data_IF_171043515947
#
_entry.id   IF_171043515947
#
_cell.length_a   1.000
_cell.length_b   1.000
_cell.length_c   1.000
_cell.angle_alpha   90.00
_cell.angle_beta   90.00
_cell.angle_gamma   90.00
#
_symmetry.space_group_name_H-M   'P 1'
#
loop_
_entity.id
_entity.type
_entity.pdbx_description
1 polymer ?
#
# COMPACT_ATOMS: atom_id res chain seq x y z
N UNK A 1 -46.12 3.69 5.10
CA UNK A 1 -45.08 4.14 6.08
C UNK A 1 -44.08 3.28 6.41
N UNK A 2 -42.61 3.31 6.32
CA UNK A 2 -41.81 2.23 6.64
C UNK A 2 -40.71 2.63 7.89
N UNK A 3 -41.35 2.14 9.05
CA UNK A 3 -40.01 3.11 10.36
C UNK A 3 -38.72 2.01 9.85
N UNK A 4 -37.68 2.67 10.26
CA UNK A 4 -36.55 2.86 9.40
C UNK A 4 -35.85 2.82 8.06
N UNK A 5 -36.78 3.38 7.16
CA UNK A 5 -36.40 3.47 6.11
C UNK A 5 -35.41 4.50 5.92
N UNK A 6 -34.39 4.38 5.02
CA UNK A 6 -33.39 4.72 4.86
C UNK A 6 -33.30 5.00 3.02
N UNK A 7 -33.71 6.88 3.48
CA UNK A 7 -33.39 7.23 1.69
C UNK A 7 -32.80 7.90 1.06
N UNK A 8 -31.68 7.05 0.76
CA UNK A 8 -30.09 7.91 0.43
C UNK A 8 -30.46 8.63 -1.08
N UNK A 9 -29.64 9.43 -1.63
CA UNK A 9 -29.13 9.33 -2.85
C UNK A 9 -28.59 8.12 -3.30
N UNK A 10 -29.03 8.44 -4.53
CA UNK A 10 -28.30 7.54 -5.51
C UNK A 10 -26.80 8.29 -5.74
N UNK A 11 -25.81 7.10 -5.75
CA UNK A 11 -24.50 7.32 -6.61
C UNK A 11 -23.59 6.76 -5.74
N UNK A 12 -22.35 7.23 -5.63
CA UNK A 12 -21.39 6.38 -5.08
C UNK A 12 -20.22 7.85 -4.15
N UNK A 13 -19.68 7.03 -3.06
CA UNK A 13 -18.88 7.99 -2.41
C UNK A 13 -17.34 7.30 -2.67
N UNK A 14 -16.69 8.59 -3.11
CA UNK A 14 -14.80 8.13 -3.36
C UNK A 14 -14.36 8.25 -1.68
N UNK A 15 -13.28 7.25 -1.63
CA UNK A 15 -12.75 6.68 -0.71
C UNK A 15 -11.22 7.34 -0.23
N UNK A 16 -10.85 8.14 0.73
CA UNK A 16 -9.58 8.51 0.84
C UNK A 16 -8.95 9.54 -0.23
N UNK A 17 -9.67 10.16 -0.69
CA UNK A 17 -9.22 11.62 -1.73
C UNK A 17 -8.33 12.62 -1.58
N UNK A 18 -7.79 12.67 -2.63
CA UNK A 18 -6.63 13.89 -2.57
C UNK A 18 -5.03 13.17 -1.68
N UNK A 19 -5.03 11.74 -1.42
CA UNK A 19 -3.81 10.98 -0.94
C UNK A 19 -3.23 10.58 -1.99
N UNK A 20 -1.95 10.06 -1.71
CA UNK A 20 -0.92 9.36 -2.99
C UNK A 20 -1.44 8.24 -2.70
N UNK A 21 -1.56 7.23 -3.61
CA UNK A 21 -1.45 5.84 -3.81
C UNK A 21 -0.76 5.40 -4.26
N UNK A 22 -0.19 3.89 -4.09
CA UNK A 22 0.45 3.05 -4.63
C UNK A 22 -0.12 1.63 -4.95
N UNK A 23 -0.09 1.18 -6.10
CA UNK A 23 -0.37 -0.09 -6.62
C UNK A 23 0.63 -1.27 -6.22
N UNK A 24 0.64 -2.09 -5.74
CA UNK A 24 1.45 -3.48 -5.60
C UNK A 24 0.97 -4.67 -5.69
N UNK A 25 1.65 -5.74 -5.71
CA UNK A 25 1.54 -6.88 -6.27
C UNK A 25 2.44 -7.96 -4.85
N UNK A 26 1.41 -8.41 -4.29
CA UNK A 26 1.57 -9.16 -3.11
C UNK A 26 1.13 -10.54 -3.60
N UNK A 27 2.15 -11.18 -3.22
CA UNK A 27 2.00 -12.70 -3.06
C UNK A 27 2.38 -13.68 -1.34
N UNK A 28 1.10 -14.21 -1.32
CA UNK A 28 1.47 -15.09 -0.23
C UNK A 28 2.30 -16.35 -0.06
N UNK A 29 3.52 -16.47 0.12
CA UNK A 29 4.61 -17.66 0.04
C UNK A 29 4.11 -18.63 1.41
N UNK A 30 3.44 -18.18 2.40
CA UNK A 30 3.14 -19.22 3.67
C UNK A 30 2.45 -20.37 3.16
N UNK A 31 2.07 -20.72 4.24
CA UNK A 31 0.91 -22.23 4.30
C UNK A 31 -0.16 -21.86 4.48
N UNK A 32 -0.89 -20.66 5.03
CA UNK A 32 -1.58 -20.56 5.86
C UNK A 32 -2.18 -19.36 5.36
N UNK A 33 -3.76 -19.20 5.25
CA UNK A 33 -4.20 -17.75 4.77
C UNK A 33 -3.97 -16.77 5.79
N UNK A 34 -3.79 -15.58 5.08
CA UNK A 34 -3.20 -14.33 5.49
C UNK A 34 -4.69 -13.22 5.37
N UNK A 35 -5.20 -12.11 6.38
CA UNK A 35 -5.62 -11.30 6.18
C UNK A 35 -5.35 -10.26 6.67
N UNK A 36 -5.61 -8.92 6.16
CA UNK A 36 -5.09 -7.48 6.60
C UNK A 36 -6.31 -6.66 6.14
N UNK A 37 -6.79 -5.92 7.23
CA UNK A 37 -6.96 -4.58 7.41
C UNK A 37 -7.09 -3.32 6.67
N UNK A 38 -7.83 -2.85 6.53
CA UNK A 38 -7.84 -1.25 5.96
C UNK A 38 -7.03 -0.44 6.54
N UNK A 39 -6.81 -0.52 7.91
CA UNK A 39 -5.80 0.22 8.59
C UNK A 39 -4.72 -0.18 9.23
N UNK A 40 -4.41 -1.07 8.97
CA UNK A 40 -2.90 -1.65 9.35
C UNK A 40 -1.89 -1.20 8.79
N UNK A 41 -1.00 -0.93 9.12
CA UNK A 41 0.43 -0.56 8.84
C UNK A 41 1.02 -1.35 7.42
N UNK A 42 0.84 -1.56 6.41
CA UNK A 42 1.00 -2.22 5.37
C UNK A 42 2.77 -2.67 4.94
N UNK A 43 3.56 -1.74 5.20
CA UNK A 43 5.16 -2.10 6.12
C UNK A 43 4.77 -3.24 6.69
N UNK A 44 4.42 -3.34 8.07
CA UNK A 44 4.78 -4.08 9.02
C UNK A 44 4.01 -5.66 8.91
N UNK A 45 3.13 -5.83 7.53
CA UNK A 45 2.32 -7.27 7.51
C UNK A 45 3.30 -8.75 7.49
N UNK A 46 2.66 -9.35 7.90
CA UNK A 46 3.36 -11.08 8.13
C UNK A 46 4.00 -10.90 6.63
N UNK A 47 5.26 -11.56 7.40
CA UNK A 47 6.73 -11.59 6.48
C UNK A 47 6.21 -12.75 5.63
N UNK A 48 5.65 -13.81 5.81
CA UNK A 48 4.94 -14.71 4.68
C UNK A 48 4.14 -14.32 3.63
N UNK A 49 4.16 -12.90 2.97
CA UNK A 49 3.64 -12.29 2.17
C UNK A 49 4.67 -11.19 1.58
N UNK A 50 5.16 -11.42 -0.01
CA UNK A 50 6.01 -11.07 -0.55
C UNK A 50 5.83 -10.17 -1.64
N UNK A 51 6.36 -8.37 -1.41
CA UNK A 51 6.01 -7.43 -1.97
C UNK A 51 7.52 -6.54 -1.70
N UNK A 52 7.55 -5.70 -2.57
CA UNK A 52 8.19 -4.34 -2.46
C UNK A 52 7.57 -3.56 -1.37
N UNK A 53 8.35 -4.22 0.25
CA UNK A 53 8.41 -3.44 1.55
C UNK A 53 8.69 -2.29 1.55
N UNK A 54 9.92 -1.45 1.14
CA UNK A 54 10.48 -0.33 1.00
C UNK A 54 9.39 1.24 0.70
N UNK A 55 8.79 0.64 -0.40
CA UNK A 55 7.49 1.42 -1.25
C UNK A 55 6.16 1.33 -0.01
N UNK A 56 6.08 0.42 0.23
CA UNK A 56 4.53 0.60 1.18
C UNK A 56 4.87 1.00 3.15
N UNK A 57 5.84 1.55 3.16
CA UNK A 57 6.05 2.77 4.48
C UNK A 57 5.61 3.90 4.63
N UNK A 58 4.82 3.69 5.85
CA UNK A 58 3.75 4.58 5.54
C UNK A 58 2.15 4.85 4.95
N UNK A 59 2.19 3.42 4.10
CA UNK A 59 0.94 3.53 3.91
C UNK A 59 0.24 2.49 4.13
N UNK A 60 -1.47 2.47 4.27
CA UNK A 60 -2.34 1.30 4.65
C UNK A 60 -2.86 0.86 3.08
N UNK A 61 -4.26 -0.24 3.23
CA UNK A 61 -5.00 -0.63 2.09
C UNK A 61 -6.00 0.73 1.46
N UNK A 62 -6.14 1.12 0.35
CA UNK A 62 -7.37 1.58 -0.37
C UNK A 62 -8.78 0.98 -0.13
N UNK A 63 -9.18 1.00 0.95
CA UNK A 63 -10.21 -0.15 0.79
C UNK A 63 -11.21 0.59 2.07
N UNK A 64 -12.67 0.05 1.59
CA UNK A 64 -13.85 0.16 3.12
C UNK A 64 -13.42 0.46 4.40
N UNK A 65 -13.37 1.56 4.86
CA UNK A 65 -13.33 1.22 6.82
C UNK A 65 -13.58 -0.20 7.26
N UNK A 66 -13.26 -0.58 8.16
CA UNK A 66 -13.64 -1.76 8.78
C UNK A 66 -13.08 -3.27 7.77
N UNK A 67 -13.12 -3.05 6.55
CA UNK A 67 -12.55 -4.79 5.41
C UNK A 67 -12.05 -4.86 5.34
N UNK A 68 -11.55 -5.90 4.69
CA UNK A 68 -9.74 -6.54 4.75
C UNK A 68 -9.72 -6.87 3.20
N UNK A 69 -8.60 -7.35 3.29
CA UNK A 69 -7.96 -7.96 1.82
C UNK A 69 -7.56 -9.78 2.39
N UNK A 70 -7.34 -10.71 1.78
CA UNK A 70 -7.57 -11.63 2.18
C UNK A 70 -6.67 -12.38 0.98
N UNK A 71 -5.61 -13.35 1.23
CA UNK A 71 -4.30 -13.69 0.48
C UNK A 71 -4.45 -15.71 0.82
N UNK A 72 -5.06 -15.66 -0.20
CA UNK A 72 -4.91 -17.52 -0.14
C UNK A 72 -3.27 -18.02 0.06
N UNK A 73 -2.55 -19.42 0.45
CA UNK A 73 -1.44 -19.50 0.01
C UNK A 73 -1.14 -20.12 -1.08
N UNK A 74 -0.25 -19.32 -1.53
CA UNK A 74 0.10 -19.17 -2.95
C UNK A 74 -0.49 -18.28 -3.76
N UNK A 75 -1.64 -17.21 -3.13
CA UNK A 75 -2.43 -16.05 -3.79
C UNK A 75 -1.22 -14.96 -4.35
N UNK A 76 -1.57 -14.64 -5.46
CA UNK A 76 -0.90 -13.21 -5.91
C UNK A 76 -1.95 -12.31 -6.53
N UNK A 77 -2.19 -11.42 -5.73
CA UNK A 77 -2.93 -10.39 -6.38
C UNK A 77 -2.53 -9.02 -6.10
N UNK A 78 -2.79 -7.85 -6.67
CA UNK A 78 -2.82 -6.26 -6.63
C UNK A 78 -3.34 -5.53 -5.71
N UNK A 79 -2.84 -4.77 -5.23
CA UNK A 79 -3.20 -4.03 -4.17
C UNK A 79 -3.25 -2.82 -4.24
N UNK A 80 -3.88 -1.66 -3.98
CA UNK A 80 -4.05 -0.25 -3.87
C UNK A 80 -3.83 -0.02 -2.41
N UNK A 81 -2.67 0.53 -2.05
CA UNK A 81 -2.07 1.83 -0.64
C UNK A 81 -2.62 2.85 -1.05
N UNK A 82 -3.11 3.48 0.07
CA UNK A 82 -2.93 5.15 0.58
C UNK A 82 -1.77 5.52 1.61
N UNK A 83 -1.47 6.78 1.26
CA UNK A 83 -1.26 6.97 2.62
C UNK A 83 -1.74 7.12 3.97
N UNK A 84 -0.80 6.81 5.09
CA UNK A 84 -1.60 7.17 6.42
C UNK A 84 -1.39 9.00 6.61
N UNK A 85 -2.70 9.59 7.10
CA UNK A 85 -2.84 10.95 7.20
C UNK A 85 -2.39 11.17 8.88
N UNK A 86 -3.08 12.56 8.87
CA UNK A 86 -2.94 12.76 10.57
C UNK A 86 -1.08 13.07 11.16
N UNK A 87 -1.01 12.62 12.05
CA UNK A 87 0.48 13.58 12.68
C UNK A 87 1.36 12.42 12.62
N UNK A 88 1.41 10.87 11.56
CA UNK A 88 1.91 10.19 11.19
C UNK A 88 2.81 9.03 11.72
N UNK A 89 2.51 9.25 12.96
CA UNK A 89 2.99 8.30 13.95
C UNK A 89 2.34 6.95 13.64
N UNK A 90 3.51 5.93 13.71
CA UNK A 90 3.27 4.63 14.22
C UNK A 90 3.63 3.94 15.10
N UNK A 91 2.82 2.99 15.74
CA UNK A 91 2.75 2.50 16.83
C UNK A 91 2.19 1.00 16.93
N UNK A 92 2.97 0.00 17.53
CA UNK A 92 2.33 -1.26 17.62
C UNK A 92 2.89 -2.24 16.45
N UNK A 93 1.79 -2.11 15.39
CA UNK A 93 1.60 -3.21 14.27
C UNK A 93 3.19 -4.61 14.46
N UNK A 94 4.09 -4.44 14.15
CA UNK A 94 5.01 -5.60 14.30
C UNK A 94 6.18 -4.69 14.87
N UNK A 95 6.33 -3.70 15.56
CA UNK A 95 7.27 -2.93 16.57
C UNK A 95 8.55 -1.93 15.36
N UNK A 96 8.29 -2.02 14.04
CA UNK A 96 9.45 -1.95 12.94
C UNK A 96 9.61 -0.32 12.95
N UNK A 97 8.47 0.69 13.35
CA UNK A 97 8.77 1.54 13.08
C UNK A 97 8.77 2.60 14.30
N UNK A 98 7.67 2.51 14.97
CA UNK A 98 7.22 3.22 16.73
C UNK A 98 8.22 4.42 16.58
N UNK A 99 7.72 5.34 15.94
CA UNK A 99 8.13 6.53 15.17
C UNK A 99 7.11 7.37 14.27
N UNK A 100 7.60 8.56 14.26
CA UNK A 100 6.68 9.35 13.53
C UNK A 100 7.47 9.64 12.23
N UNK A 101 6.72 9.58 10.81
CA UNK A 101 7.27 9.42 9.79
C UNK A 101 6.93 10.33 8.74
N UNK A 102 7.98 11.56 8.89
CA UNK A 102 8.33 12.42 8.38
C UNK A 102 8.42 12.28 6.80
N UNK A 103 7.88 13.15 5.95
CA UNK A 103 7.79 13.21 4.98
C UNK A 103 9.45 13.62 4.08
N UNK A 104 10.00 12.47 3.99
CA UNK A 104 11.39 13.14 3.60
C UNK A 104 10.71 12.50 1.74
N UNK A 105 10.34 13.65 1.07
CA UNK A 105 10.06 13.58 -0.16
C UNK A 105 10.70 13.55 -1.16
N UNK A 106 12.14 13.90 -0.63
CA UNK A 106 13.31 13.96 -1.31
C UNK A 106 13.75 12.44 -1.76
N UNK A 107 13.62 11.23 -0.94
CA UNK A 107 13.86 10.30 -0.94
C UNK A 107 13.35 9.27 -2.15
N UNK A 108 12.07 9.79 -2.31
CA UNK A 108 11.02 8.97 -3.26
C UNK A 108 11.51 9.57 -4.63
N UNK A 109 11.52 10.95 -4.98
CA UNK A 109 12.04 11.21 -6.02
C UNK A 109 13.35 11.60 -6.40
N UNK A 110 14.07 11.00 -5.32
CA UNK A 110 15.76 10.23 -5.68
C UNK A 110 15.57 8.56 -6.05
N UNK A 111 15.50 7.99 -5.12
CA UNK A 111 14.78 6.31 -6.16
C UNK A 111 13.84 6.60 -7.08
N UNK A 112 13.58 7.13 -7.45
CA UNK A 112 12.46 7.54 -9.33
C UNK A 112 13.57 7.87 -10.38
N UNK A 113 14.44 8.77 -9.61
CA UNK A 113 15.77 9.09 -10.63
C UNK A 113 16.51 8.04 -10.74
N UNK A 114 17.27 7.97 -9.73
CA UNK A 114 18.18 6.64 -9.86
C UNK A 114 17.31 5.35 -10.75
N UNK A 115 16.11 5.02 -10.55
CA UNK A 115 15.55 3.83 -11.86
C UNK A 115 15.66 4.75 -12.85
N UNK A 116 15.08 5.41 -13.60
CA UNK A 116 15.06 6.32 -14.51
C UNK A 116 16.64 6.31 -15.05
N UNK A 117 17.94 6.87 -14.23
CA UNK A 117 19.02 6.77 -14.81
C UNK A 117 19.69 5.67 -15.14
N UNK A 118 19.27 4.19 -14.48
CA UNK A 118 20.01 2.94 -14.63
C UNK A 118 19.03 2.41 -16.38
N UNK A 119 18.06 2.93 -16.19
CA UNK A 119 17.07 2.77 -17.70
C UNK A 119 17.82 3.23 -18.97
N UNK A 120 17.75 4.29 -19.15
CA UNK A 120 18.78 5.27 -19.55
C UNK A 120 20.18 4.37 -20.24
N UNK A 121 20.66 3.77 -18.85
CA UNK A 121 22.18 3.53 -19.21
C UNK A 121 22.42 1.84 -20.19
N UNK A 122 20.94 1.32 -19.71
CA UNK A 122 20.98 -0.11 -20.23
C UNK A 122 20.19 -0.11 -21.84
N UNK A 123 19.37 0.86 -22.32
CA UNK A 123 19.66 1.05 -23.85
C UNK A 123 20.27 1.69 -25.00
N UNK A 124 21.39 2.46 -24.12
CA UNK A 124 22.82 2.70 -24.91
C UNK A 124 23.31 1.32 -25.07
N UNK A 125 23.36 0.85 -24.81
CA UNK A 125 24.21 -0.04 -24.41
C UNK A 125 24.42 -1.58 -25.74
N UNK A 126 23.03 -1.57 -25.77
CA UNK A 126 22.48 -2.41 -27.32
C UNK A 126 22.58 -1.61 -28.35
N UNK A 127 23.03 -0.59 -28.51
CA UNK A 127 23.29 0.09 -30.27
C UNK A 127 24.69 0.00 -30.31
N UNK A 128 25.55 -0.76 -29.84
CA UNK A 128 26.99 -0.54 -30.31
C UNK A 128 27.74 -2.39 -30.04
N UNK A 129 26.61 -3.44 -30.59
CA UNK A 129 27.57 -4.53 -31.17
C UNK A 129 27.19 -4.84 -32.86
#
# INVERSE_FOLDING_TARGET
MIPGELIVKAGEIELNVGRPTLKVKVGNTGDRPIQIGSHYHFYEVNEALKFKREKTKGMRLNIPAGTAVRFEPGDEQEVELVTIAGSREIYGFNGLVESQLNLNLSEAEKQEKKEKVKKDKKDKGKKKK
#
